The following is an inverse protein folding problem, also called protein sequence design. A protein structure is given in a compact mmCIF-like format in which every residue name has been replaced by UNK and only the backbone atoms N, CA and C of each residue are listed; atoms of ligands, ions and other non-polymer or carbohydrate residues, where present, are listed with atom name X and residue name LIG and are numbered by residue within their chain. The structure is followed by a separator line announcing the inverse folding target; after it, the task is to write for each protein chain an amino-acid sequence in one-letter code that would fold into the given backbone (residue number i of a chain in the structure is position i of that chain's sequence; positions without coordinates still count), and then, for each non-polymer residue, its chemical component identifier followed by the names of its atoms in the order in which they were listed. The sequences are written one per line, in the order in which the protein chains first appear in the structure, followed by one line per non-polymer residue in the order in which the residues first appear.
data_IF_895981426299
#
_entry.id   IF_895981426299
#
_cell.length_a   1.000
_cell.length_b   1.000
_cell.length_c   1.000
_cell.angle_alpha   90.00
_cell.angle_beta   90.00
_cell.angle_gamma   90.00
#
_symmetry.space_group_name_H-M   'P 1'
#
loop_
_entity.id
_entity.type
_entity.pdbx_description
1 polymer ?
#
# COMPACT_ATOMS: atom_id res chain seq x y z
N UNK A 1 -9.06 2.29 -2.43
CA UNK A 1 -8.33 2.38 -3.50
C UNK A 1 -8.11 0.91 -4.14
N UNK A 2 -8.39 0.97 -5.25
CA UNK A 2 -8.07 -0.54 -6.44
C UNK A 2 -7.55 -0.54 -7.83
N UNK A 3 -6.55 -1.09 -8.31
CA UNK A 3 -5.41 -1.06 -9.31
C UNK A 3 -6.02 -2.21 -10.01
N UNK A 4 -6.42 -1.87 -11.52
CA UNK A 4 -6.46 -2.71 -12.28
C UNK A 4 -4.87 -3.20 -12.57
N UNK A 5 -5.59 -4.68 -13.44
CA UNK A 5 -4.12 -5.37 -14.49
C UNK A 5 -3.65 -4.62 -14.81
N UNK A 6 -2.22 -4.60 -14.94
CA UNK A 6 -1.18 -3.62 -16.67
C UNK A 6 -1.70 -2.24 -16.39
N UNK A 7 -2.28 -1.94 -15.21
CA UNK A 7 -2.23 -0.05 -14.71
C UNK A 7 -1.45 0.87 -13.65
N UNK A 8 -1.93 1.95 -14.25
CA UNK A 8 -0.56 2.14 -12.84
C UNK A 8 -1.72 3.33 -12.13
N UNK A 9 -1.75 3.71 -10.96
CA UNK A 9 -2.38 4.66 -10.35
C UNK A 9 -1.62 5.70 -9.58
N UNK A 10 -1.50 7.02 -9.25
CA UNK A 10 -0.54 7.86 -8.66
C UNK A 10 -1.35 8.38 -7.32
N UNK A 11 -0.63 7.98 -6.16
CA UNK A 11 -1.09 8.95 -4.89
C UNK A 11 -0.62 9.85 -4.24
N UNK A 12 -0.97 11.04 -3.77
CA UNK A 12 0.08 11.96 -2.86
C UNK A 12 -0.54 11.55 -1.37
N UNK A 13 0.13 11.58 -0.28
CA UNK A 13 -0.36 11.09 1.06
C UNK A 13 0.41 12.03 2.05
N UNK A 14 -0.25 12.63 2.77
CA UNK A 14 1.00 13.82 3.79
C UNK A 14 0.78 12.95 5.21
N UNK A 15 1.84 12.13 5.73
CA UNK A 15 2.32 11.04 7.04
C UNK A 15 3.07 12.24 7.88
N UNK A 16 2.33 12.17 8.91
CA UNK A 16 3.53 12.43 10.23
C UNK A 16 4.55 11.09 10.56
N UNK A 17 5.77 11.99 11.37
CA UNK A 17 7.02 10.72 11.17
C UNK A 17 6.07 9.31 11.91
N UNK A 18 6.52 8.39 11.36
CA UNK A 18 6.60 7.39 11.79
C UNK A 18 6.48 6.14 10.88
N UNK A 19 6.31 4.79 10.90
CA UNK A 19 6.39 3.61 10.72
C UNK A 19 4.64 2.88 9.79
N UNK A 20 4.69 2.56 8.92
CA UNK A 20 3.57 2.93 7.95
C UNK A 20 3.54 1.77 7.78
N UNK A 21 2.60 0.53 7.80
CA UNK A 21 2.47 -0.50 6.46
C UNK A 21 1.25 -0.54 5.32
N UNK A 22 1.80 -0.30 4.41
CA UNK A 22 0.95 -0.36 3.29
C UNK A 22 0.46 -2.18 2.67
N UNK A 23 -0.89 -2.08 2.94
CA UNK A 23 -1.35 -3.82 1.89
C UNK A 23 -2.16 -3.10 1.04
N UNK A 24 -2.01 -4.34 0.38
CA UNK A 24 -2.91 -4.78 -0.60
C UNK A 24 -3.96 -5.62 0.01
N UNK A 25 -4.94 -4.64 -0.14
CA UNK A 25 -6.66 -5.02 0.41
C UNK A 25 -6.77 -6.27 -0.84
N UNK A 26 -6.35 -6.30 -2.06
CA UNK A 26 -7.61 -7.41 -2.79
C UNK A 26 -7.63 -8.32 -1.87
N UNK A 27 -8.33 -9.16 -2.20
CA UNK A 27 -8.97 -10.54 -1.62
C UNK A 27 -8.08 -11.47 -1.48
N UNK A 28 -7.18 -11.70 -0.35
CA UNK A 28 -6.26 -12.73 -0.11
C UNK A 28 -4.75 -12.16 -0.29
N UNK A 29 -4.49 -11.08 -0.86
CA UNK A 29 -3.51 -10.51 -1.22
C UNK A 29 -2.12 -10.41 -0.01
N UNK A 30 -3.38 -9.66 0.53
CA UNK A 30 -2.49 -9.28 1.98
C UNK A 30 -2.41 -10.85 2.79
N UNK A 31 -3.20 -11.69 3.25
CA UNK A 31 -2.70 -13.18 3.75
C UNK A 31 -1.80 -13.82 2.55
N UNK A 32 -1.46 -13.42 1.64
CA UNK A 32 -0.69 -14.10 0.89
C UNK A 32 1.14 -13.43 1.05
N UNK A 33 1.11 -12.52 2.15
CA UNK A 33 2.52 -11.82 1.91
C UNK A 33 2.20 -10.68 1.25
N UNK A 34 1.58 -9.91 0.46
CA UNK A 34 1.63 -8.94 -0.13
C UNK A 34 1.08 -7.16 0.65
N UNK A 35 2.69 -7.39 1.73
CA UNK A 35 2.37 -6.10 2.59
C UNK A 35 3.84 -5.99 2.59
N UNK A 36 4.07 -4.40 2.26
CA UNK A 36 5.30 -3.74 2.45
C UNK A 36 5.16 -2.76 3.55
N UNK A 37 6.40 -2.06 4.04
CA UNK A 37 6.24 -0.86 5.12
C UNK A 37 7.30 0.09 4.74
N UNK A 38 6.61 1.73 4.69
CA UNK A 38 7.39 2.49 5.21
C UNK A 38 7.53 3.13 6.09
N UNK A 39 8.38 4.05 6.10
CA UNK A 39 8.78 5.05 6.86
C UNK A 39 8.90 6.24 6.70
N UNK A 40 8.04 7.03 6.98
CA UNK A 40 8.30 8.63 7.04
C UNK A 40 8.88 9.09 8.14
N UNK A 41 9.34 10.02 7.77
CA UNK A 41 11.34 10.56 8.90
C UNK A 41 10.77 11.83 8.25
#
# INVERSE_FOLDING_TARGET
MSVPAFTTKTTTLTLAAGTYTYICHFPLHEQYGMIGVVTAR
#
